data_IF_377210412588
#
_entry.id   IF_377210412588
#
_cell.length_a   1.000
_cell.length_b   1.000
_cell.length_c   1.000
_cell.angle_alpha   90.00
_cell.angle_beta   90.00
_cell.angle_gamma   90.00
#
_symmetry.space_group_name_H-M   'P 1'
#
loop_
_entity.id
_entity.type
_entity.pdbx_description
1 polymer ?
#
# COMPACT_ATOMS: atom_id res chain seq x y z
N UNK A 1 -10.87 -22.03 -11.62
CA UNK A 1 -9.48 -22.35 -11.44
C UNK A 1 -9.30 -20.69 -10.90
N UNK A 2 -8.69 -20.90 -9.21
CA UNK A 2 -8.13 -19.88 -8.68
C UNK A 2 -6.70 -19.07 -9.48
N UNK A 3 -6.44 -17.92 -9.45
CA UNK A 3 -5.10 -17.68 -9.79
C UNK A 3 -4.40 -17.63 -8.78
N UNK A 4 -3.03 -18.28 -8.92
CA UNK A 4 -1.77 -18.08 -7.77
C UNK A 4 -1.94 -16.46 -7.27
N UNK A 5 -1.66 -16.74 -6.22
CA UNK A 5 -1.83 -15.29 -5.02
C UNK A 5 -0.86 -14.06 -5.55
N UNK A 6 0.03 -14.92 -6.66
CA UNK A 6 0.60 -13.41 -7.53
C UNK A 6 0.12 -13.15 -8.10
N UNK A 7 -0.57 -13.67 -9.09
CA UNK A 7 -1.15 -13.19 -10.22
C UNK A 7 -2.36 -12.25 -10.04
N UNK A 8 -2.27 -11.81 -8.74
CA UNK A 8 -3.58 -11.08 -8.76
C UNK A 8 -3.42 -9.55 -9.05
N UNK A 9 -4.19 -8.69 -9.41
CA UNK A 9 -3.77 -7.52 -10.23
C UNK A 9 -3.20 -6.33 -9.03
N UNK A 10 -4.25 -5.99 -7.89
CA UNK A 10 -4.31 -5.38 -6.99
C UNK A 10 -3.05 -5.54 -6.04
N UNK A 11 -2.27 -4.76 -5.05
CA UNK A 11 -0.95 -5.36 -4.28
C UNK A 11 -1.55 -4.32 -2.90
N UNK A 12 -1.67 -4.26 -1.90
CA UNK A 12 -1.67 -3.61 -0.89
C UNK A 12 -0.17 -3.31 -0.08
N UNK A 13 1.17 -2.51 -0.14
CA UNK A 13 2.11 -2.70 0.39
C UNK A 13 2.82 -2.31 1.30
N UNK A 14 3.48 -2.31 2.88
CA UNK A 14 3.68 -1.67 3.77
C UNK A 14 5.30 -0.99 2.84
N UNK A 15 5.82 0.35 3.47
CA UNK A 15 7.15 0.48 2.91
C UNK A 15 7.81 0.69 3.77
N UNK A 16 9.24 0.33 4.21
CA UNK A 16 10.32 0.94 4.95
C UNK A 16 10.72 2.64 4.73
N UNK A 17 11.33 2.79 5.64
CA UNK A 17 12.35 4.23 5.38
C UNK A 17 12.92 4.47 4.37
N UNK A 18 13.35 3.02 3.97
CA UNK A 18 14.91 3.20 2.44
C UNK A 18 13.78 3.11 1.18
N UNK A 19 12.69 3.69 1.34
CA UNK A 19 11.76 3.18 0.26
C UNK A 19 11.59 1.97 -0.56
N UNK A 20 11.85 0.56 0.55
CA UNK A 20 11.26 -0.80 0.15
C UNK A 20 10.55 -1.11 0.70
N UNK A 21 9.64 -2.29 -0.28
CA UNK A 21 8.76 -3.19 -0.24
C UNK A 21 9.09 -3.85 1.23
N UNK A 22 8.41 -3.35 2.86
CA UNK A 22 8.85 -4.14 4.10
C UNK A 22 7.66 -5.58 3.70
N UNK A 23 6.91 -4.99 3.49
CA UNK A 23 5.56 -6.51 3.39
C UNK A 23 4.72 -6.14 2.42
N UNK A 24 4.25 -6.84 1.69
CA UNK A 24 2.87 -6.90 1.02
C UNK A 24 1.53 -7.37 1.69
N UNK A 25 0.77 -6.53 2.13
CA UNK A 25 -0.29 -7.41 2.88
C UNK A 25 -1.27 -7.16 3.14
N UNK A 26 -1.84 -7.28 1.23
CA UNK A 26 -2.80 -8.00 0.63
C UNK A 26 -2.88 -7.52 -0.57
N UNK A 27 -3.03 -8.55 -1.50
CA UNK A 27 -3.19 -9.13 -3.22
C UNK A 27 -4.54 -9.63 -3.21
N UNK A 28 -5.08 -8.72 -4.15
CA UNK A 28 -6.72 -8.58 -4.80
C UNK A 28 -6.96 -8.50 -6.22
N UNK A 29 -7.66 -9.08 -6.61
CA UNK A 29 -8.59 -9.04 -7.98
C UNK A 29 -9.40 -8.30 -8.23
N UNK A 30 -10.22 -7.30 -7.33
CA UNK A 30 -11.03 -6.18 -7.62
C UNK A 30 -10.70 -5.04 -6.86
N UNK A 31 -10.56 -3.94 -7.80
CA UNK A 31 -10.56 -2.75 -7.23
C UNK A 31 -10.80 -1.94 -5.56
N UNK A 32 -12.74 -2.53 -5.76
CA UNK A 32 -13.29 -2.17 -4.50
C UNK A 32 -12.50 -2.85 -3.33
N UNK A 33 -12.29 -4.06 -3.24
CA UNK A 33 -11.56 -4.78 -2.32
C UNK A 33 -10.27 -4.01 -1.97
N UNK A 34 -9.71 -3.97 -2.58
CA UNK A 34 -8.30 -3.45 -3.00
C UNK A 34 -8.75 -2.15 -1.59
N UNK A 35 -9.68 -1.15 -2.32
CA UNK A 35 -9.91 0.03 -1.29
C UNK A 35 -9.92 -0.49 -0.27
N UNK A 36 -10.86 -1.12 0.29
CA UNK A 36 -11.05 -1.93 1.79
C UNK A 36 -9.95 -2.31 2.48
N UNK A 37 -9.38 -2.96 1.89
CA UNK A 37 -8.23 -3.67 2.18
C UNK A 37 -6.76 -3.01 2.89
N UNK A 38 -6.68 -1.65 1.33
CA UNK A 38 -5.76 -0.09 2.28
C UNK A 38 -6.81 0.36 3.30
N UNK A 39 -7.81 0.76 3.60
CA UNK A 39 -8.14 1.22 4.42
C UNK A 39 -8.03 0.73 5.85
N UNK A 40 -8.08 -0.66 5.87
CA UNK A 40 -8.40 -1.10 6.62
C UNK A 40 -6.71 -1.38 7.25
N UNK A 41 -5.47 -1.33 6.56
CA UNK A 41 -4.07 -1.98 6.60
C UNK A 41 -3.68 -0.07 6.82
N UNK A 42 -4.18 0.99 6.58
CA UNK A 42 -3.89 2.53 7.14
C UNK A 42 -4.48 2.49 8.53
N UNK A 43 -5.37 2.06 8.58
CA UNK A 43 -6.66 2.40 10.21
C UNK A 43 -5.45 1.63 11.11
N UNK A 44 -5.30 0.40 10.61
CA UNK A 44 -4.40 -0.72 11.52
C UNK A 44 -2.87 -0.42 12.00
N UNK A 45 -2.28 0.58 11.18
CA UNK A 45 -0.84 1.34 10.97
C UNK A 45 -0.87 2.81 10.27
N UNK A 46 -1.22 3.63 11.41
CA UNK A 46 -1.09 4.51 11.20
C UNK A 46 -0.50 5.67 10.61
N UNK A 47 0.86 4.74 11.28
CA UNK A 47 2.55 5.57 10.61
C UNK A 47 3.10 4.99 9.74
N UNK A 48 2.43 4.15 9.32
CA UNK A 48 3.69 3.66 8.01
C UNK A 48 3.45 3.85 7.15
N UNK A 49 3.97 3.82 5.80
CA UNK A 49 3.64 4.36 4.54
C UNK A 49 2.80 3.07 3.70
N UNK A 50 2.21 3.00 3.33
CA UNK A 50 0.87 2.09 3.16
C UNK A 50 0.58 2.83 1.41
N UNK A 51 0.66 1.79 0.67
CA UNK A 51 0.32 1.89 -1.17
C UNK A 51 -0.88 0.72 -1.52
N UNK A 52 -1.98 1.11 -2.48
CA UNK A 52 -2.62 0.30 -2.99
C UNK A 52 -1.63 0.41 -4.48
N UNK A 53 -1.47 -0.65 -5.22
CA UNK A 53 -0.61 -0.25 -6.75
C UNK A 53 -1.57 -1.57 -7.68
N UNK A 54 -1.44 -1.34 -9.05
CA UNK A 54 -1.58 -1.90 -10.18
C UNK A 54 -0.57 -2.25 -10.34
N UNK A 55 0.41 -3.28 -11.00
CA UNK A 55 1.65 -3.62 -11.45
C UNK A 55 2.65 -2.51 -10.71
N UNK A 56 3.17 -1.40 -11.43
CA UNK A 56 4.45 -0.60 -10.97
C UNK A 56 3.43 0.73 -10.53
N UNK A 57 2.23 0.92 -11.20
CA UNK A 57 1.76 2.20 -10.92
C UNK A 57 0.95 2.36 -9.19
N UNK A 58 1.35 3.36 -8.65
CA UNK A 58 0.30 3.84 -6.80
C UNK A 58 -0.93 4.25 -7.91
N UNK A 59 -2.39 3.36 -6.85
CA UNK A 59 -3.36 4.06 -7.26
C UNK A 59 -3.94 4.88 -5.79
N UNK A 60 -3.49 4.36 -4.81
CA UNK A 60 -3.34 4.99 -3.57
C UNK A 60 -2.34 5.18 -2.66
N UNK A 61 -2.03 5.98 -1.79
CA UNK A 61 -0.76 5.76 -0.58
C UNK A 61 -1.31 7.38 0.45
N UNK A 62 -0.80 6.55 1.36
CA UNK A 62 -1.14 7.74 2.62
C UNK A 62 0.42 8.08 3.05
N UNK A 63 0.41 9.19 3.13
CA UNK A 63 2.03 10.12 3.37
C UNK A 63 1.44 10.14 4.96
N UNK A 64 2.28 9.46 5.71
CA UNK A 64 2.90 9.87 6.83
C UNK A 64 4.43 10.32 6.27
N UNK A 65 4.73 11.33 6.47
CA UNK A 65 5.81 12.27 6.06
C UNK A 65 6.80 11.61 7.11
N UNK A 66 7.79 10.40 7.19
CA UNK A 66 8.71 9.98 7.92
C UNK A 66 10.49 11.45 7.71
N UNK A 67 10.05 12.22 8.80
CA UNK A 67 10.79 13.70 8.61
C UNK A 67 12.07 13.62 8.78
N UNK A 68 12.91 13.90 8.37
CA UNK A 68 12.94 15.46 8.67
C UNK A 68 13.55 16.66 7.46
N UNK A 69 12.05 16.65 6.49
CA UNK A 69 11.78 18.04 5.83
C UNK A 69 10.53 18.19 5.06
N UNK A 70 9.99 18.63 6.27
CA UNK A 70 8.75 19.81 5.92
C UNK A 70 9.49 20.89 5.82
N UNK A 71 9.50 21.06 4.24
CA UNK A 71 9.14 22.53 3.76
C UNK A 71 8.61 23.66 4.59
N UNK A 72 9.17 24.02 5.71
CA UNK A 72 8.07 25.40 5.98
C UNK A 72 7.58 26.17 4.27
N UNK A 73 5.86 25.90 4.96
CA UNK A 73 5.13 27.07 4.47
C UNK A 73 3.56 26.21 4.30
#
# INVERSE_FOLDING_TARGET
>A
MSKPVEDLAYAVEEWDEKDQIRKVLARVSLLPIGFGAYEAAVAARPTRRITLRIGLRVIRKNYQEWGPDQPDR
#
